data_IF_138974789787
#
_entry.id   IF_138974789787
#
_cell.length_a   1.000
_cell.length_b   1.000
_cell.length_c   1.000
_cell.angle_alpha   90.00
_cell.angle_beta   90.00
_cell.angle_gamma   90.00
#
_symmetry.space_group_name_H-M   'P 1'
#
loop_
_entity.id
_entity.type
_entity.pdbx_description
1 polymer ?
#
# COMPACT_ATOMS: atom_id res chain seq x y z
N UNK A 1 9.37 2.11 9.73
CA UNK A 1 10.12 1.36 9.99
C UNK A 1 9.48 -0.16 10.57
N UNK A 2 8.14 -0.02 11.45
CA UNK A 2 7.71 -1.15 11.97
C UNK A 2 7.73 -2.01 11.41
N UNK A 3 6.34 -1.21 9.89
CA UNK A 3 6.13 -2.12 8.88
C UNK A 3 7.27 -2.68 8.26
N UNK A 4 8.56 -2.38 8.04
CA UNK A 4 9.62 -2.72 6.89
C UNK A 4 10.12 -4.28 7.84
N UNK A 5 10.23 -4.05 8.96
CA UNK A 5 10.61 -5.13 10.18
C UNK A 5 9.76 -6.29 9.87
N UNK A 6 8.50 -5.84 10.18
CA UNK A 6 7.57 -7.27 10.27
C UNK A 6 6.97 -7.41 9.14
N UNK A 7 7.55 -6.77 7.96
CA UNK A 7 7.45 -7.12 6.76
C UNK A 7 8.29 -8.00 5.66
N UNK A 8 9.73 -7.90 6.86
CA UNK A 8 10.97 -9.02 6.62
C UNK A 8 10.53 -10.50 7.44
N UNK A 9 9.41 -10.34 8.05
CA UNK A 9 9.48 -11.74 8.96
C UNK A 9 8.25 -12.64 8.52
N UNK A 10 7.05 -12.14 8.53
CA UNK A 10 5.95 -12.28 8.41
C UNK A 10 5.52 -12.36 6.38
N UNK A 11 6.23 -11.56 5.98
CA UNK A 11 5.82 -11.27 4.16
C UNK A 11 5.26 -10.26 3.88
N UNK A 12 5.63 -9.41 2.85
CA UNK A 12 5.52 -7.72 2.80
C UNK A 12 3.75 -7.62 2.26
N UNK A 13 3.60 -8.54 1.82
CA UNK A 13 1.73 -8.16 1.02
C UNK A 13 0.80 -8.12 2.04
N UNK A 14 1.22 -9.19 3.39
CA UNK A 14 0.36 -9.61 4.48
C UNK A 14 0.74 -8.65 4.97
N UNK A 15 1.57 -7.79 5.61
CA UNK A 15 1.39 -6.83 6.32
C UNK A 15 0.88 -5.57 5.85
N UNK A 16 1.03 -5.29 3.95
CA UNK A 16 0.35 -4.26 3.61
C UNK A 16 -0.68 -4.51 3.78
N UNK A 17 -1.58 -5.45 3.59
CA UNK A 17 -2.95 -5.61 3.84
C UNK A 17 -3.17 -5.38 5.31
N UNK A 18 -2.69 -6.17 6.17
CA UNK A 18 -3.24 -5.70 7.84
C UNK A 18 -2.87 -4.26 7.75
N UNK A 19 -1.82 -3.66 7.57
CA UNK A 19 -1.48 -2.25 8.14
C UNK A 19 -2.61 -1.33 7.32
N UNK A 20 -3.11 -1.62 5.93
CA UNK A 20 -4.36 -0.85 5.37
C UNK A 20 -5.95 -1.38 5.83
N UNK A 21 -5.78 -2.62 6.35
CA UNK A 21 -6.90 -2.97 7.39
C UNK A 21 -7.32 -2.01 8.80
N UNK A 22 -6.41 -1.94 9.43
CA UNK A 22 -6.39 -1.06 10.56
C UNK A 22 -6.54 0.34 10.34
N UNK A 23 -5.81 0.95 9.22
CA UNK A 23 -5.78 2.17 8.48
C UNK A 23 -7.21 2.84 8.15
N UNK A 24 -7.86 1.58 7.49
CA UNK A 24 -9.34 1.85 7.44
C UNK A 24 -10.49 1.44 8.39
N UNK A 25 -10.16 0.56 9.21
CA UNK A 25 -10.65 0.96 10.68
C UNK A 25 -11.16 2.02 11.24
N UNK A 26 -9.33 2.52 11.19
CA UNK A 26 -8.65 3.76 12.00
C UNK A 26 -9.85 4.91 11.09
N UNK A 27 -9.99 5.49 9.77
CA UNK A 27 -10.39 6.05 9.20
C UNK A 27 -12.24 6.20 9.29
N UNK A 28 -12.27 5.13 9.54
CA UNK A 28 -13.75 4.91 9.66
C UNK A 28 -14.40 5.39 10.84
N UNK A 29 -13.63 4.79 12.32
CA UNK A 29 -13.97 5.32 13.08
C UNK A 29 -13.47 7.03 13.39
N UNK A 30 -12.36 7.48 12.84
CA UNK A 30 -12.44 9.00 12.57
C UNK A 30 -13.45 10.00 12.37
N UNK A 31 -14.41 9.15 11.11
CA UNK A 31 -14.98 10.02 10.74
C UNK A 31 -16.65 9.55 11.37
N UNK A 32 -16.91 8.88 11.88
CA UNK A 32 -17.95 8.54 12.85
C UNK A 32 -17.87 8.86 14.41
N UNK A 33 -16.76 8.68 15.20
CA UNK A 33 -16.41 8.78 16.45
C UNK A 33 -16.82 10.43 16.69
N UNK A 34 -17.29 10.82 18.06
CA UNK A 34 -17.32 11.83 18.76
C UNK A 34 -16.34 13.11 18.87
N UNK A 35 -16.57 14.02 18.30
CA UNK A 35 -15.67 14.70 17.85
C UNK A 35 -15.16 15.84 18.83
N UNK A 36 -14.68 15.22 20.13
CA UNK A 36 -13.97 15.80 21.17
C UNK A 36 -12.24 15.56 20.72
N UNK A 37 -12.05 16.84 20.40
CA UNK A 37 -10.24 17.35 20.50
C UNK A 37 -9.79 15.85 20.36
N UNK A 38 -9.60 15.79 21.82
CA UNK A 38 -8.26 14.44 22.06
C UNK A 38 -8.68 13.53 21.37
N UNK A 39 -10.37 13.01 21.19
CA UNK A 39 -10.60 11.67 20.47
C UNK A 39 -10.18 12.19 18.97
N UNK A 40 -10.58 13.01 18.10
CA UNK A 40 -9.72 13.75 16.49
C UNK A 40 -8.55 13.13 16.60
N UNK A 41 -7.90 13.92 17.73
CA UNK A 41 -6.20 13.86 17.44
C UNK A 41 -5.64 12.06 17.38
N UNK A 42 -6.33 11.74 18.33
CA UNK A 42 -5.90 9.67 18.60
C UNK A 42 -6.19 9.56 17.53
N UNK A 43 -7.27 9.25 16.84
CA UNK A 43 -7.95 8.97 16.10
C UNK A 43 -6.56 9.02 14.71
N UNK A 44 -6.68 10.20 14.40
CA UNK A 44 -5.67 11.17 13.23
C UNK A 44 -4.54 10.27 13.65
N UNK A 45 -3.66 10.32 14.45
CA UNK A 45 -2.78 9.61 14.66
C UNK A 45 -2.55 8.43 14.38
N UNK A 46 -3.10 7.37 14.44
CA UNK A 46 -3.54 5.94 14.46
C UNK A 46 -3.64 5.73 12.72
N UNK A 47 -4.70 6.62 12.13
CA UNK A 47 -4.57 6.35 11.11
C UNK A 47 -2.85 6.79 9.77
N UNK A 48 -2.82 8.05 10.44
CA UNK A 48 -1.62 8.32 10.11
C UNK A 48 -0.75 7.61 9.90
N UNK A 49 -0.64 6.61 11.30
CA UNK A 49 0.16 5.52 11.69
C UNK A 49 0.26 4.57 10.80
N UNK A 50 -0.68 4.17 10.75
CA UNK A 50 -1.20 2.93 9.74
C UNK A 50 -1.04 3.06 8.04
N UNK A 51 -1.71 4.42 7.71
CA UNK A 51 -1.26 4.69 6.46
C UNK A 51 -0.48 5.11 5.57
N UNK A 52 0.51 5.82 6.44
CA UNK A 52 1.80 6.35 5.72
C UNK A 52 2.71 5.02 6.30
N UNK A 53 2.37 4.48 7.80
CA UNK A 53 3.76 3.33 7.88
C UNK A 53 3.85 2.49 6.67
N UNK A 54 2.67 2.06 6.22
CA UNK A 54 2.21 1.08 5.32
C UNK A 54 3.95 1.05 4.00
N UNK A 55 4.10 2.33 3.89
CA UNK A 55 5.12 2.52 2.71
C UNK A 55 6.56 1.65 3.29
N UNK A 56 6.69 1.62 4.27
CA UNK A 56 8.21 0.70 4.54
C UNK A 56 7.99 -0.23 4.50
N UNK A 57 6.88 -1.08 4.29
CA UNK A 57 7.08 -2.59 3.57
C UNK A 57 6.49 -2.42 1.86
N UNK A 58 5.71 -1.46 1.77
CA UNK A 58 4.78 -1.22 -0.05
C UNK A 58 6.37 -0.77 -0.79
N UNK A 59 7.36 0.15 -0.13
CA UNK A 59 8.27 0.24 -1.35
C UNK A 59 9.21 -1.12 -1.48
N UNK A 60 9.99 -1.33 -0.85
CA UNK A 60 10.64 -2.51 -1.44
C UNK A 60 9.88 -3.95 -1.89
N UNK A 61 8.47 -4.05 -1.48
CA UNK A 61 7.70 -4.97 -2.14
C UNK A 61 7.73 -4.21 -3.87
N UNK A 62 7.38 -3.53 -4.21
CA UNK A 62 7.45 -2.87 -5.21
C UNK A 62 8.45 -3.10 -6.41
N UNK A 63 9.85 -2.66 -5.99
CA UNK A 63 10.85 -2.65 -6.09
C UNK A 63 11.52 -4.51 -6.59
N UNK A 64 11.28 -5.35 -5.93
CA UNK A 64 11.17 -6.67 -5.97
C UNK A 64 10.26 -7.28 -7.20
N UNK A 65 9.31 -6.39 -7.70
CA UNK A 65 8.07 -6.60 -9.17
C UNK A 65 8.60 -6.17 -9.68
N UNK A 66 9.65 -5.55 -9.90
CA UNK A 66 10.42 -4.70 -10.86
C UNK A 66 11.96 -5.71 -11.49
N UNK A 67 12.20 -6.06 -12.82
CA UNK A 67 13.75 -6.49 -12.87
C UNK A 67 14.39 -5.15 -13.09
N UNK A 68 15.56 -5.40 -12.65
CA UNK A 68 16.71 -4.87 -12.14
C UNK A 68 17.43 -3.47 -12.70
N UNK A 69 16.55 -3.45 -14.24
CA UNK A 69 17.35 -2.56 -15.42
C UNK A 69 16.18 -1.56 -15.23
N UNK A 70 14.50 -2.05 -15.09
CA UNK A 70 13.22 -1.30 -14.90
C UNK A 70 13.18 -0.07 -13.93
N UNK A 71 13.72 -0.70 -12.70
CA UNK A 71 13.16 -0.26 -11.09
C UNK A 71 13.38 0.85 -11.15
N UNK A 72 14.31 1.57 -11.64
CA UNK A 72 14.63 3.23 -11.44
C UNK A 72 13.03 4.26 -12.31
N UNK A 73 12.57 3.22 -13.17
CA UNK A 73 11.45 3.89 -14.06
C UNK A 73 10.10 3.40 -12.82
N UNK A 74 10.14 2.08 -12.27
CA UNK A 74 9.00 1.59 -11.46
C UNK A 74 8.65 2.75 -10.15
N UNK A 75 10.03 3.32 -9.47
CA UNK A 75 10.15 3.95 -8.25
C UNK A 75 9.32 5.19 -8.91
N UNK A 76 9.85 6.11 -9.95
CA UNK A 76 9.40 7.32 -10.40
C UNK A 76 7.81 7.20 -10.60
N UNK A 77 7.20 5.96 -11.64
CA UNK A 77 5.62 5.81 -11.66
C UNK A 77 5.16 5.62 -10.05
N UNK A 78 5.48 5.43 -8.70
CA UNK A 78 4.95 4.59 -7.48
C UNK A 78 4.74 6.63 -6.73
N UNK A 79 5.87 7.32 -7.39
CA UNK A 79 6.21 8.72 -6.70
C UNK A 79 4.99 9.58 -7.36
N UNK A 80 5.13 9.45 -8.77
CA UNK A 80 3.76 10.11 -9.65
C UNK A 80 2.44 9.68 -9.29
N UNK A 81 2.20 8.71 -9.08
CA UNK A 81 0.93 8.02 -8.51
C UNK A 81 0.64 8.58 -7.00
N UNK A 82 1.61 8.47 -6.24
CA UNK A 82 1.17 9.09 -4.53
C UNK A 82 1.00 10.45 -4.75
N UNK A 83 1.80 11.11 -5.22
CA UNK A 83 1.73 12.82 -5.57
C UNK A 83 0.27 13.01 -6.47
N UNK A 84 0.21 12.62 -6.96
CA UNK A 84 -1.01 12.71 -8.42
C UNK A 84 -2.24 12.19 -7.48
N UNK A 85 -2.24 11.55 -6.81
CA UNK A 85 -3.33 10.71 -5.80
C UNK A 85 -3.48 11.77 -4.56
N UNK A 86 -2.34 12.16 -4.64
CA UNK A 86 -2.61 13.81 -3.12
C UNK A 86 -2.93 14.90 -3.77
N UNK A 87 -2.31 15.25 -5.02
CA UNK A 87 -3.56 16.17 -5.83
C UNK A 87 -5.03 16.08 -5.95
N UNK A 88 -5.42 14.83 -6.15
CA UNK A 88 -6.79 14.68 -6.51
C UNK A 88 -7.69 14.83 -5.38
N UNK A 89 -6.91 14.09 -4.34
CA UNK A 89 -7.65 13.94 -2.75
C UNK A 89 -7.71 15.68 -2.31
N UNK A 90 -6.96 16.29 -2.89
CA UNK A 90 -6.67 17.87 -2.30
C UNK A 90 -8.44 18.74 -3.22
N UNK A 91 -7.95 18.34 -4.41
CA UNK A 91 -9.32 19.19 -5.68
C UNK A 91 -10.27 18.92 -5.06
N UNK A 92 -10.25 17.22 -5.10
CA UNK A 92 -12.13 16.84 -4.64
C UNK A 92 -12.30 17.06 -3.21
N UNK A 93 -11.47 16.82 -2.10
CA UNK A 93 -12.54 17.11 -1.02
C UNK A 93 -13.06 18.18 -0.42
N UNK A 94 -13.18 19.50 -1.40
CA UNK A 94 -13.25 20.56 -1.33
C UNK A 94 -14.76 20.51 -2.15
N UNK A 95 -14.62 19.47 -3.23
CA UNK A 95 -16.46 19.44 -4.05
C UNK A 95 -17.23 18.57 -3.37
N UNK A 96 -16.58 17.64 -2.41
CA UNK A 96 -17.50 16.63 -1.31
C UNK A 96 -17.74 17.38 -0.19
N UNK A 97 -16.79 18.04 0.34
CA UNK A 97 -17.40 18.60 1.22
C UNK A 97 -18.67 19.93 1.53
N UNK A 98 -18.93 20.18 0.41
CA UNK A 98 -20.02 21.55 -0.03
C UNK A 98 -21.48 20.78 -0.44
N UNK A 99 -21.78 19.44 -0.36
CA UNK A 99 -23.05 19.05 -0.62
C UNK A 99 -23.40 17.97 0.20
N UNK A 100 -21.97 16.96 0.44
CA UNK A 100 -22.50 15.83 1.17
C UNK A 100 -21.85 16.13 3.07
N UNK A 101 -21.55 17.03 2.89
CA UNK A 101 -21.01 17.18 4.54
C UNK A 101 -19.35 16.52 4.73
N UNK A 102 -18.82 16.80 5.59
CA UNK A 102 -17.49 16.53 6.43
C UNK A 102 -17.54 15.49 6.82
N UNK A 103 -18.54 14.85 7.61
CA UNK A 103 -18.53 13.64 7.91
C UNK A 103 -18.46 12.60 6.68
N UNK A 104 -19.15 12.57 5.90
CA UNK A 104 -19.24 11.57 4.58
C UNK A 104 -18.03 12.04 3.88
N UNK A 105 -17.69 12.96 3.35
CA UNK A 105 -16.38 13.52 2.71
C UNK A 105 -15.29 12.59 3.58
N UNK A 106 -15.25 12.75 4.79
CA UNK A 106 -13.90 12.29 5.51
C UNK A 106 -14.22 10.51 5.23
N UNK A 107 -15.31 9.99 5.52
CA UNK A 107 -15.26 8.57 5.17
C UNK A 107 -14.71 8.41 3.82
N UNK A 108 -15.37 8.58 2.46
CA UNK A 108 -15.11 8.47 1.51
C UNK A 108 -13.38 8.86 1.35
N UNK A 109 -12.55 9.26 2.19
CA UNK A 109 -11.12 9.91 1.68
C UNK A 109 -10.56 8.42 2.55
N UNK A 110 -11.07 8.94 3.96
CA UNK A 110 -9.84 7.93 5.32
C UNK A 110 -10.68 6.37 4.81
N UNK A 111 -11.79 5.86 4.77
CA UNK A 111 -12.38 5.02 5.00
C UNK A 111 -12.28 3.91 3.66
N UNK A 112 -13.40 4.60 2.84
CA UNK A 112 -13.31 3.99 1.07
C UNK A 112 -12.17 3.40 0.45
N UNK A 113 -11.27 4.76 0.48
CA UNK A 113 -10.24 4.88 0.16
C UNK A 113 -9.15 3.39 0.41
N UNK A 114 -8.86 3.50 1.65
CA UNK A 114 -8.52 2.67 2.45
C UNK A 114 -8.85 0.87 2.12
N UNK A 115 -10.13 0.70 2.45
CA UNK A 115 -10.78 -0.35 1.79
C UNK A 115 -10.50 -0.94 0.18
N UNK A 116 -10.38 0.10 -0.12
CA UNK A 116 -10.25 0.04 -1.82
C UNK A 116 -8.94 -0.60 -1.88
N UNK A 117 -7.88 0.03 -1.27
CA UNK A 117 -7.07 -0.65 -1.44
C UNK A 117 -6.71 -1.87 -0.62
N UNK A 118 -7.26 -2.30 -0.01
CA UNK A 118 -7.06 -3.62 0.80
C UNK A 118 -7.64 -4.55 -0.56
N UNK A 119 -8.94 -4.20 -0.99
CA UNK A 119 -9.55 -5.24 -2.80
C UNK A 119 -8.15 -5.38 -3.64
N UNK A 120 -7.50 -4.22 -4.07
CA UNK A 120 -6.71 -4.60 -5.04
C UNK A 120 -5.51 -5.32 -4.25
N UNK A 121 -5.29 -4.90 -3.33
CA UNK A 121 -4.01 -5.89 -2.90
C UNK A 121 -3.84 -7.15 -2.85
N UNK A 122 -5.83 -7.72 -2.43
CA UNK A 122 -5.96 -9.25 -2.32
C UNK A 122 -5.43 -9.57 -3.54
N UNK A 123 -5.85 -8.80 -4.88
CA UNK A 123 -5.19 -9.21 -6.30
C UNK A 123 -4.11 -9.64 -6.80
N UNK A 124 -3.02 -8.84 -5.68
CA UNK A 124 -1.36 -8.79 -5.95
C UNK A 124 -0.77 -10.36 -5.80
N UNK A 125 0.26 -10.60 -6.24
CA UNK A 125 0.77 -11.71 -6.51
C UNK A 125 1.75 -11.84 -5.05
N UNK A 126 1.92 -12.67 -3.99
CA UNK A 126 2.93 -13.01 -3.61
C UNK A 126 4.20 -13.64 -4.01
N UNK A 127 5.35 -11.83 -3.28
CA UNK A 127 6.94 -12.31 -4.18
C UNK A 127 7.47 -12.52 -2.99
N UNK A 128 7.94 -14.06 -3.03
CA UNK A 128 8.86 -14.70 -2.24
C UNK A 128 10.47 -13.55 -1.92
N UNK A 129 10.51 -13.07 -0.51
CA UNK A 129 11.41 -12.46 0.42
C UNK A 129 12.76 -12.45 -0.64
N UNK A 130 13.59 -11.47 -1.26
CA UNK A 130 14.95 -11.40 -1.45
C UNK A 130 14.94 -12.34 -2.22
N UNK A 131 13.84 -12.59 -3.60
CA UNK A 131 14.29 -13.75 -4.67
C UNK A 131 13.49 -12.42 -6.01
N UNK A 132 15.01 -11.43 -6.87
CA UNK A 132 14.44 -10.76 -7.48
C UNK A 132 13.84 -11.36 -9.20
N UNK A 133 12.57 -10.64 -9.74
CA UNK A 133 12.07 -11.20 -10.82
C UNK A 133 13.43 -12.07 -11.96
N UNK A 134 14.44 -11.48 -11.61
CA UNK A 134 15.45 -11.51 -12.47
C UNK A 134 16.19 -12.95 -12.19
N UNK A 135 16.41 -13.12 -10.98
CA UNK A 135 16.92 -14.77 -10.28
C UNK A 135 15.83 -15.95 -10.71
N UNK A 136 13.81 -15.18 -10.77
CA UNK A 136 13.23 -16.72 -10.59
C UNK A 136 13.15 -16.79 -12.36
N UNK A 137 13.67 -15.76 -12.94
CA UNK A 137 13.73 -16.33 -14.85
C UNK A 137 14.92 -16.44 -14.62
N UNK A 138 16.27 -16.55 -14.01
CA UNK A 138 17.97 -17.12 -14.57
C UNK A 138 17.34 -18.91 -14.05
N UNK A 139 17.04 -18.80 -12.70
CA UNK A 139 16.21 -20.41 -12.27
C UNK A 139 15.29 -21.19 -13.27
N UNK A 140 14.60 -20.39 -13.75
CA UNK A 140 14.19 -21.14 -14.66
C UNK A 140 14.42 -21.60 -16.25
N UNK A 141 15.28 -20.82 -16.85
CA UNK A 141 16.04 -20.76 -17.48
C UNK A 141 16.88 -21.70 -17.65
N UNK A 142 17.85 -21.86 -16.34
CA UNK A 142 18.73 -23.39 -16.33
C UNK A 142 18.58 -23.85 -15.80
N UNK A 143 17.07 -24.15 -15.38
CA UNK A 143 16.60 -25.28 -14.88
C UNK A 143 15.86 -26.37 -16.82
N UNK A 144 15.41 -25.05 -17.42
CA UNK A 144 15.54 -25.46 -18.86
C UNK A 144 16.48 -25.88 -19.90
N UNK A 145 17.44 -25.42 -19.76
CA UNK A 145 18.74 -25.50 -20.17
C UNK A 145 19.00 -27.12 -19.57
N UNK A 146 18.82 -27.44 -18.79
CA UNK A 146 19.25 -29.13 -17.84
C UNK A 146 18.75 -29.77 -18.65
N UNK A 147 17.32 -29.54 -18.56
CA UNK A 147 16.25 -30.43 -19.24
C UNK A 147 16.77 -31.23 -20.71
N UNK A 148 17.22 -29.36 -21.50
CA UNK A 148 17.54 -29.81 -22.50
C UNK A 148 18.76 -30.91 -23.18
N UNK A 149 20.03 -30.99 -21.51
CA UNK A 149 21.20 -31.79 -22.11
C UNK A 149 21.19 -32.87 -21.87
N UNK A 150 19.84 -33.48 -21.28
CA UNK A 150 19.35 -34.79 -21.00
C UNK A 150 18.19 -35.61 -22.08
N UNK A 151 17.98 -34.90 -22.94
CA UNK A 151 17.11 -34.96 -24.46
C UNK A 151 18.33 -35.27 -25.38
#
# INVERSE_FOLDING_TARGET
MVSAYLGNKFGRREIILIWFLLGGIAGTCFAFALHTAGQMSFWWAMYYFFTVGHTGAFIPYVMESFPTRSRGTGASFISFATWGGLLLAGLTSQFFASPFGVIIATFLWLGIGSWVAILFNLGTKRVKLGLEMEEIITRVLNDYNISKRFI
#
